data_IF_171280501474
#
_entry.id   IF_171280501474
#
_cell.length_a   1.000
_cell.length_b   1.000
_cell.length_c   1.000
_cell.angle_alpha   90.00
_cell.angle_beta   90.00
_cell.angle_gamma   90.00
#
_symmetry.space_group_name_H-M   'P 1'
#
loop_
_entity.id
_entity.type
_entity.pdbx_description
1 polymer ?
#
# COMPACT_ATOMS: atom_id res chain seq x y z
N UNK A 1 -6.99 -17.51 13.56
CA UNK A 1 -5.79 -17.26 12.91
C UNK A 1 -4.66 -16.43 13.70
N UNK A 2 -3.82 -17.05 14.15
CA UNK A 2 -2.59 -16.47 15.56
C UNK A 2 -2.01 -15.34 14.38
N UNK A 3 -1.45 -13.70 14.53
CA UNK A 3 -1.07 -13.02 14.32
C UNK A 3 0.13 -12.88 14.26
N UNK A 4 0.55 -13.09 12.89
CA UNK A 4 2.28 -13.08 13.35
C UNK A 4 2.71 -11.45 13.79
N UNK A 5 3.70 -11.86 14.41
CA UNK A 5 3.99 -10.20 15.21
C UNK A 5 4.14 -9.15 13.79
N UNK A 6 4.43 -7.95 14.20
CA UNK A 6 4.97 -6.93 13.57
C UNK A 6 6.67 -6.90 13.94
N UNK A 7 7.07 -7.47 13.13
CA UNK A 7 9.01 -7.40 13.06
C UNK A 7 9.42 -5.94 12.60
N UNK A 8 10.20 -5.64 13.54
CA UNK A 8 10.58 -4.21 13.82
C UNK A 8 12.40 -4.09 13.57
N UNK A 9 13.15 -3.42 12.98
CA UNK A 9 14.46 -2.96 13.20
C UNK A 9 14.89 -1.36 14.09
N UNK A 10 16.01 -1.47 14.53
CA UNK A 10 16.45 -0.38 15.63
C UNK A 10 17.57 0.39 14.31
N UNK A 11 17.26 1.82 13.93
CA UNK A 11 17.79 2.24 13.10
C UNK A 11 18.20 3.82 13.77
N UNK A 12 19.67 4.37 13.74
CA UNK A 12 20.10 5.52 13.80
C UNK A 12 19.15 6.48 12.73
N UNK A 13 19.33 7.77 13.77
CA UNK A 13 18.63 8.76 12.82
C UNK A 13 18.83 10.02 13.56
N UNK A 14 19.31 10.82 12.94
CA UNK A 14 19.46 12.30 13.34
C UNK A 14 18.18 12.98 13.07
N UNK A 15 17.62 13.58 14.13
CA UNK A 15 16.65 14.77 13.88
C UNK A 15 16.31 15.61 13.72
N UNK A 16 16.15 16.30 12.87
CA UNK A 16 15.80 17.47 12.16
C UNK A 16 15.04 18.60 12.93
N UNK A 17 13.99 17.69 13.62
CA UNK A 17 12.43 18.65 14.10
C UNK A 17 12.10 18.02 15.09
N UNK A 18 12.25 19.40 16.51
CA UNK A 18 11.39 18.88 17.61
C UNK A 18 12.29 18.98 18.95
N UNK A 19 12.05 18.80 19.47
CA UNK A 19 12.75 18.49 21.24
C UNK A 19 14.18 18.24 21.36
N UNK A 20 14.27 16.94 20.42
CA UNK A 20 15.61 16.15 20.38
C UNK A 20 16.53 16.99 18.78
N UNK A 21 15.69 17.94 18.28
CA UNK A 21 16.78 18.23 16.94
C UNK A 21 18.09 18.48 16.87
N UNK A 22 19.14 17.82 16.17
CA UNK A 22 20.48 18.07 16.47
C UNK A 22 20.84 16.96 16.48
N UNK A 23 20.37 15.78 17.60
CA UNK A 23 20.72 14.68 18.15
C UNK A 23 20.54 13.39 17.31
N UNK A 24 21.06 12.36 17.57
CA UNK A 24 20.67 11.40 16.92
C UNK A 24 20.15 10.16 17.90
N UNK A 25 18.61 9.74 17.58
CA UNK A 25 17.84 9.25 18.03
C UNK A 25 17.66 7.55 17.46
N UNK A 26 17.93 6.72 18.41
CA UNK A 26 17.24 5.29 18.17
C UNK A 26 16.05 5.47 17.54
N UNK A 27 15.38 4.87 16.24
CA UNK A 27 13.85 4.43 15.86
C UNK A 27 13.88 3.46 15.91
N UNK A 28 12.74 2.68 16.02
CA UNK A 28 11.69 1.36 15.81
C UNK A 28 11.18 1.59 13.88
N UNK A 29 11.74 0.83 13.53
CA UNK A 29 11.17 0.67 12.09
C UNK A 29 10.48 -0.85 11.34
N UNK A 30 9.52 -0.69 11.05
CA UNK A 30 8.82 -2.12 10.78
C UNK A 30 9.87 -2.30 9.95
N UNK A 31 9.45 -4.01 9.19
CA UNK A 31 10.54 -4.77 8.65
C UNK A 31 9.88 -6.13 8.22
N UNK A 32 10.83 -7.22 7.61
CA UNK A 32 9.46 -8.42 7.22
C UNK A 32 8.33 -8.10 6.30
N UNK A 33 8.05 -7.20 6.25
CA UNK A 33 6.45 -6.73 5.14
C UNK A 33 6.37 -7.89 3.88
N UNK A 34 5.41 -8.71 3.65
CA UNK A 34 5.57 -9.05 2.56
C UNK A 34 4.13 -8.32 1.80
N UNK A 35 4.37 -8.19 0.47
CA UNK A 35 2.62 -7.74 -0.25
C UNK A 35 2.07 -8.59 -0.21
N UNK A 36 1.03 -8.66 -0.47
CA UNK A 36 -0.15 -9.07 -0.83
C UNK A 36 -0.56 -8.86 -1.92
N UNK A 37 -0.70 -9.34 -2.89
CA UNK A 37 -1.36 -9.05 -4.50
C UNK A 37 -2.46 -9.10 -3.96
N UNK A 38 -3.66 -8.03 -5.13
CA UNK A 38 -5.07 -8.41 -5.09
C UNK A 38 -5.35 -9.96 -5.34
N UNK A 39 -4.69 -10.99 -5.99
CA UNK A 39 -5.66 -12.12 -6.54
C UNK A 39 -5.29 -13.03 -5.31
N UNK A 40 -4.21 -13.16 -4.11
CA UNK A 40 -3.81 -13.75 -3.23
C UNK A 40 -4.91 -12.86 -2.33
N UNK A 41 -5.07 -11.61 -2.26
CA UNK A 41 -6.25 -11.50 -1.24
C UNK A 41 -7.36 -12.30 -1.75
N UNK A 42 -7.68 -12.27 -2.93
CA UNK A 42 -9.56 -12.45 -3.25
C UNK A 42 -9.26 -13.83 -2.87
N UNK A 43 -8.10 -15.17 -3.10
CA UNK A 43 -8.09 -16.33 -2.64
C UNK A 43 -8.04 -16.73 -1.42
N UNK A 44 -7.98 -15.30 -0.70
CA UNK A 44 -8.15 -15.75 0.86
C UNK A 44 -9.50 -15.48 1.59
N UNK A 45 -10.37 -14.47 0.79
CA UNK A 45 -11.86 -14.64 1.21
C UNK A 45 -12.53 -15.67 0.43
N UNK A 46 -12.21 -16.04 -0.68
CA UNK A 46 -12.90 -17.18 -1.07
C UNK A 46 -12.89 -18.32 -0.46
N UNK A 47 -11.89 -18.46 0.47
CA UNK A 47 -11.92 -19.29 1.48
C UNK A 47 -12.94 -19.73 2.80
N UNK A 48 -13.62 -18.39 2.66
CA UNK A 48 -14.41 -18.43 3.66
C UNK A 48 -15.72 -17.98 3.34
N UNK A 49 -15.96 -17.94 1.81
CA UNK A 49 -16.80 -17.24 1.14
C UNK A 49 -17.72 -18.75 0.24
N UNK A 50 -18.44 -18.96 -0.26
CA UNK A 50 -18.71 -19.68 -1.80
C UNK A 50 -18.16 -19.32 -3.00
N UNK A 51 -17.90 -18.05 -2.67
CA UNK A 51 -17.33 -17.68 -4.09
C UNK A 51 -16.10 -18.35 -4.80
N UNK A 52 -15.46 -18.42 -6.32
CA UNK A 52 -14.48 -18.79 -6.28
C UNK A 52 -13.88 -17.02 -6.16
N UNK A 53 -12.04 -16.62 -6.43
CA UNK A 53 -11.59 -15.88 -6.22
C UNK A 53 -11.85 -14.48 -7.14
N UNK A 54 -11.85 -15.52 -8.84
CA UNK A 54 -12.45 -14.37 -9.57
C UNK A 54 -14.06 -13.70 -9.36
N UNK A 55 -14.77 -14.45 -8.54
CA UNK A 55 -16.17 -13.61 -8.42
C UNK A 55 -15.66 -12.72 -7.44
N UNK A 56 -14.84 -12.83 -6.50
CA UNK A 56 -14.64 -11.92 -5.80
C UNK A 56 -13.65 -10.65 -6.06
N UNK A 57 -12.86 -10.84 -6.92
CA UNK A 57 -11.96 -10.13 -7.44
C UNK A 57 -13.20 -9.12 -8.05
N UNK A 58 -13.95 -9.42 -9.06
CA UNK A 58 -15.05 -9.25 -9.83
C UNK A 58 -15.71 -8.06 -8.90
N UNK A 59 -16.41 -8.60 -7.97
CA UNK A 59 -17.16 -8.32 -6.91
C UNK A 59 -16.46 -6.75 -6.38
N UNK A 60 -15.38 -6.96 -5.58
CA UNK A 60 -14.37 -6.27 -4.91
C UNK A 60 -14.00 -4.19 -6.18
N UNK A 61 -14.07 -5.06 -7.78
CA UNK A 61 -13.52 -3.88 -8.28
C UNK A 61 -14.98 -3.33 -8.90
N UNK A 62 -16.28 -3.95 -8.74
CA UNK A 62 -17.68 -3.49 -9.14
C UNK A 62 -17.78 -2.41 -8.00
N UNK A 63 -17.80 -3.22 -6.71
CA UNK A 63 -18.28 -2.32 -5.56
C UNK A 63 -17.30 -0.64 -5.46
N UNK A 64 -16.48 -0.97 -5.69
CA UNK A 64 -15.62 0.02 -5.99
C UNK A 64 -15.75 1.50 -7.15
N UNK A 65 -16.11 0.51 -7.92
CA UNK A 65 -16.30 1.07 -9.32
C UNK A 65 -17.94 2.04 -9.22
N UNK A 66 -18.86 1.21 -8.55
CA UNK A 66 -20.49 1.62 -8.04
C UNK A 66 -19.98 2.51 -6.74
N UNK A 67 -19.72 2.70 -5.75
CA UNK A 67 -18.95 3.47 -4.74
C UNK A 67 -18.69 5.15 -5.44
N UNK A 68 -17.27 4.53 -6.36
CA UNK A 68 -17.50 6.04 -7.08
C UNK A 68 -18.71 6.74 -7.72
N UNK A 69 -19.38 5.90 -8.67
CA UNK A 69 -20.37 6.49 -9.18
C UNK A 69 -21.40 7.23 -8.36
N UNK A 70 -21.75 6.74 -7.32
CA UNK A 70 -22.68 7.33 -6.30
C UNK A 70 -21.74 8.65 -5.58
N UNK A 71 -20.70 8.35 -5.27
CA UNK A 71 -20.32 9.71 -5.13
C UNK A 71 -19.89 10.71 -5.85
N UNK A 72 -19.80 10.27 -7.12
CA UNK A 72 -19.73 11.23 -8.52
C UNK A 72 -21.22 11.93 -8.34
N UNK A 73 -22.27 11.26 -8.11
CA UNK A 73 -23.30 12.11 -7.93
C UNK A 73 -24.01 13.06 -6.66
N UNK A 74 -22.90 12.68 -6.06
CA UNK A 74 -22.73 13.99 -4.47
C UNK A 74 -23.39 13.18 -3.58
N UNK A 75 -23.74 11.57 -3.72
CA UNK A 75 -23.76 11.14 -2.60
C UNK A 75 -22.83 10.58 -1.67
N UNK A 76 -23.00 10.03 -0.53
CA UNK A 76 -22.06 9.22 0.60
C UNK A 76 -22.77 7.76 0.83
N UNK A 77 -21.07 7.58 0.14
CA UNK A 77 -21.26 6.01 0.43
C UNK A 77 -20.64 5.51 1.24
N UNK A 78 -20.83 4.28 2.70
CA UNK A 78 -19.91 3.43 3.52
C UNK A 78 -19.76 2.23 2.85
N UNK A 79 -17.98 2.38 3.44
CA UNK A 79 -17.58 1.40 1.99
C UNK A 79 -16.90 0.05 3.10
N UNK A 80 -18.04 -0.49 4.10
CA UNK A 80 -18.00 -1.53 4.86
C UNK A 80 -17.35 -0.44 6.47
N UNK A 81 -16.64 -1.49 6.71
CA UNK A 81 -15.41 -1.12 8.20
C UNK A 81 -13.74 -0.19 7.26
N UNK A 82 -14.17 -0.24 6.55
CA UNK A 82 -12.61 0.61 5.88
C UNK A 82 -13.46 2.46 6.01
N UNK A 83 -14.50 2.49 6.16
CA UNK A 83 -14.98 4.03 6.47
C UNK A 83 -15.97 4.81 5.43
N UNK A 84 -16.27 5.51 5.33
CA UNK A 84 -16.85 6.73 4.68
C UNK A 84 -16.54 7.25 3.16
N UNK A 85 -17.28 7.24 2.30
CA UNK A 85 -16.19 7.69 0.95
C UNK A 85 -17.73 9.10 0.66
N UNK A 86 -16.78 10.26 0.38
CA UNK A 86 -17.82 11.44 0.61
C UNK A 86 -17.21 11.94 -1.01
N UNK A 87 -18.13 13.15 -1.46
CA UNK A 87 -17.55 14.08 -2.57
C UNK A 87 -16.58 15.26 -1.86
N UNK A 88 -15.82 15.83 -2.44
CA UNK A 88 -14.75 16.56 -1.73
C UNK A 88 -13.95 17.27 -2.96
N UNK A 89 -14.26 18.56 -3.06
CA UNK A 89 -13.76 19.72 -4.08
C UNK A 89 -12.39 20.60 -3.73
N UNK A 90 -11.40 20.91 -3.93
CA UNK A 90 -10.61 22.28 -3.81
C UNK A 90 -11.76 23.49 -4.33
N UNK A 91 -11.67 24.27 -3.15
CA UNK A 91 -12.42 26.11 -3.85
C UNK A 91 -11.61 26.67 -4.14
N UNK A 92 -11.16 27.37 -5.35
CA UNK A 92 -10.80 28.83 -4.82
C UNK A 92 -11.68 29.91 -4.15
N UNK A 93 -10.48 30.73 -3.26
CA UNK A 93 -11.87 31.56 -2.55
C UNK A 93 -11.87 33.23 -3.17
N UNK A 94 -12.98 33.67 -2.99
CA UNK A 94 -13.49 34.71 -3.85
C UNK A 94 -13.51 35.86 -3.15
N UNK A 95 -13.66 37.09 -3.47
CA UNK A 95 -13.50 38.45 -2.08
C UNK A 95 -15.39 38.58 -2.19
N UNK A 96 -15.44 39.01 -0.70
CA UNK A 96 -16.56 39.05 -0.42
C UNK A 96 -17.38 40.07 -1.44
N UNK A 97 -18.67 40.15 -2.33
CA UNK A 97 -18.97 40.69 -2.85
C UNK A 97 -18.85 40.40 -4.78
N UNK A 98 -17.73 39.70 -5.09
CA UNK A 98 -18.02 39.18 -6.44
C UNK A 98 -18.80 37.55 -6.58
N UNK A 99 -18.86 37.68 -7.61
CA UNK A 99 -19.79 36.64 -8.27
C UNK A 99 -18.93 35.14 -7.95
N UNK A 100 -18.98 34.27 -7.58
CA UNK A 100 -18.56 32.74 -7.94
C UNK A 100 -19.08 31.69 -8.46
N UNK A 101 -18.26 31.48 -9.40
CA UNK A 101 -18.57 30.68 -10.96
C UNK A 101 -18.14 29.59 -10.49
N UNK A 102 -19.15 28.26 -10.42
CA UNK A 102 -18.37 27.13 -9.92
C UNK A 102 -17.60 26.49 -10.83
N UNK A 103 -17.70 26.84 -11.94
CA UNK A 103 -17.08 26.29 -13.14
C UNK A 103 -15.46 26.92 -13.14
N UNK A 104 -15.33 27.68 -12.68
CA UNK A 104 -13.96 28.21 -12.57
C UNK A 104 -13.08 28.29 -11.39
N UNK A 105 -14.43 28.27 -9.82
CA UNK A 105 -13.33 28.38 -8.41
C UNK A 105 -13.56 26.93 -7.69
N UNK A 106 -14.67 25.97 -8.30
CA UNK A 106 -14.72 24.73 -8.22
C UNK A 106 -13.03 23.42 -8.80
N UNK A 107 -12.46 23.74 -8.49
CA UNK A 107 -11.23 22.65 -8.80
C UNK A 107 -11.11 21.44 -8.03
N UNK A 108 -10.67 20.00 -8.87
CA UNK A 108 -10.07 19.26 -8.13
C UNK A 108 -11.38 18.24 -7.64
N UNK A 109 -12.67 18.11 -8.47
CA UNK A 109 -13.27 17.33 -7.49
C UNK A 109 -12.95 15.52 -7.32
N UNK A 110 -12.94 15.10 -6.10
CA UNK A 110 -12.19 13.55 -5.96
C UNK A 110 -13.47 12.73 -5.12
N UNK A 111 -12.98 12.07 -5.22
CA UNK A 111 -13.79 10.96 -3.86
C UNK A 111 -13.11 11.04 -2.73
N UNK A 112 -13.10 11.24 -1.33
CA UNK A 112 -12.33 11.46 -0.19
C UNK A 112 -12.99 10.65 0.33
N UNK A 113 -12.15 9.59 0.78
CA UNK A 113 -12.01 8.59 2.30
C UNK A 113 -11.84 9.27 3.75
N UNK A 114 -13.10 8.85 4.47
CA UNK A 114 -12.91 9.37 5.84
C UNK A 114 -12.68 7.76 6.82
N UNK A 115 -11.53 7.73 6.88
CA UNK A 115 -10.89 6.07 7.33
C UNK A 115 -11.74 6.19 8.48
N UNK A 116 -12.29 4.87 8.80
CA UNK A 116 -13.03 4.35 10.00
C UNK A 116 -12.14 4.06 11.64
N UNK A 117 -11.45 4.77 12.50
CA UNK A 117 -10.86 4.62 13.68
C UNK A 117 -11.14 3.31 14.01
N UNK A 118 -11.63 2.92 14.31
CA UNK A 118 -12.09 1.07 14.74
C UNK A 118 -11.40 0.61 13.65
N UNK A 119 -11.50 0.56 12.54
CA UNK A 119 -10.54 -0.26 11.57
C UNK A 119 -8.86 0.00 11.65
N UNK A 120 -8.43 1.05 11.63
CA UNK A 120 -7.68 1.65 11.11
C UNK A 120 -6.38 1.71 12.60
N UNK A 121 -7.74 1.35 13.38
CA UNK A 121 -6.44 1.44 14.97
C UNK A 121 -5.87 -0.07 15.07
N UNK A 122 -4.85 -0.25 15.25
CA UNK A 122 -4.32 -1.79 15.62
C UNK A 122 -4.11 -2.05 17.10
N UNK A 123 -4.95 -2.82 17.88
CA UNK A 123 -4.59 -3.41 19.15
C UNK A 123 -4.18 -4.22 19.67
N UNK A 124 -4.69 -5.36 18.66
CA UNK A 124 -3.88 -6.87 19.13
C UNK A 124 -3.23 -7.29 17.92
N UNK A 125 -1.91 -6.14 17.73
CA UNK A 125 -0.27 -6.70 17.67
C UNK A 125 0.85 -6.91 18.64
N UNK A 126 1.57 -7.78 18.87
CA UNK A 126 2.68 -7.76 19.43
C UNK A 126 3.94 -7.50 17.80
N UNK A 127 4.68 -7.34 19.23
CA UNK A 127 5.89 -6.71 18.01
C UNK A 127 6.98 -7.75 18.47
N UNK A 128 8.18 -7.33 17.08
CA UNK A 128 8.98 -8.18 17.70
C UNK A 128 10.39 -8.02 16.77
N UNK A 129 11.10 -7.43 17.63
CA UNK A 129 12.87 -7.07 17.12
C UNK A 129 13.89 -8.22 16.39
N UNK A 130 13.86 -7.78 15.34
CA UNK A 130 14.75 -8.62 14.65
C UNK A 130 16.12 -7.66 14.17
N UNK A 131 16.80 -8.82 14.29
CA UNK A 131 18.63 -8.16 14.10
C UNK A 131 18.55 -8.05 12.64
N UNK A 132 19.17 -6.64 12.32
CA UNK A 132 19.40 -6.69 10.69
C UNK A 132 20.42 -8.01 10.05
N UNK A 133 19.50 -8.88 9.52
CA UNK A 133 20.36 -10.21 8.99
C UNK A 133 20.77 -10.15 7.60
N UNK A 134 21.53 -10.10 7.19
CA UNK A 134 21.83 -9.70 5.27
C UNK A 134 20.57 -10.20 4.93
N UNK A 135 20.30 -9.62 3.20
CA UNK A 135 19.89 -10.18 2.24
C UNK A 135 20.17 -11.42 1.88
N UNK A 136 19.01 -12.25 1.99
CA UNK A 136 18.85 -13.66 1.38
C UNK A 136 19.75 -13.15 -0.26
N UNK A 137 20.88 -13.83 0.18
CA UNK A 137 21.62 -13.43 -1.57
C UNK A 137 21.03 -14.57 -2.19
N UNK A 138 20.98 -14.19 -3.03
CA UNK A 138 20.25 -15.28 -4.78
C UNK A 138 21.85 -16.02 -4.69
N UNK A 139 21.68 -17.49 -4.25
CA UNK A 139 23.25 -17.73 -4.61
C UNK A 139 23.40 -18.21 -6.18
N UNK A 140 23.98 -16.98 -6.36
CA UNK A 140 24.46 -17.18 -7.88
C UNK A 140 24.98 -18.29 -7.78
N UNK A 141 25.00 -19.80 -8.86
CA UNK A 141 25.57 -21.03 -8.97
C UNK A 141 26.53 -20.18 -10.02
N UNK A 142 27.57 -19.48 -9.96
CA UNK A 142 28.76 -19.22 -11.35
C UNK A 142 30.15 -20.23 -10.86
N UNK A 143 30.52 -21.49 -11.47
CA UNK A 143 31.52 -21.94 -11.92
C UNK A 143 31.63 -22.99 -12.43
N UNK A 144 31.83 -23.52 -13.39
CA UNK A 144 33.24 -23.55 -14.38
C UNK A 144 33.74 -23.65 -15.74
N UNK A 145 34.49 -22.32 -15.96
CA UNK A 145 34.68 -21.89 -17.13
C UNK A 145 35.99 -23.17 -17.47
N UNK A 146 36.15 -23.56 -18.35
CA UNK A 146 37.34 -24.38 -19.36
C UNK A 146 37.21 -23.68 -20.76
N UNK A 147 38.11 -22.61 -20.64
CA UNK A 147 38.26 -22.44 -22.33
C UNK A 147 39.41 -23.61 -22.33
N UNK A 148 39.02 -23.53 -23.91
CA UNK A 148 40.36 -24.30 -24.57
C UNK A 148 40.05 -24.60 -26.27
N UNK A 149 40.50 -23.24 -26.77
CA UNK A 149 40.34 -23.74 -28.42
C UNK A 149 41.03 -25.02 -28.76
N UNK A 150 41.28 -25.69 -30.27
CA UNK A 150 41.57 -25.20 -31.19
C UNK A 150 40.96 -25.39 -32.59
N UNK A 151 41.08 -24.57 -33.58
CA UNK A 151 40.83 -24.89 -35.06
C UNK A 151 42.56 -25.51 -35.39
N UNK A 152 42.75 -26.25 -36.42
CA UNK A 152 42.21 -26.47 -37.54
C UNK A 152 41.42 -27.86 -37.88
N UNK A 153 41.26 -27.10 -39.27
CA UNK A 153 40.37 -28.82 -40.37
C UNK A 153 41.79 -29.54 -40.81
N UNK A 154 41.42 -30.65 -41.56
CA UNK A 154 40.49 -30.53 -42.53
C UNK A 154 40.02 -32.17 -43.32
N UNK A 155 39.33 -32.61 -44.24
CA UNK A 155 38.82 -33.37 -44.97
C UNK A 155 37.87 -34.37 -45.00
N UNK A 156 37.10 -34.92 -45.36
CA UNK A 156 36.19 -34.98 -46.95
C UNK A 156 35.07 -34.58 -47.23
#
# INVERSE_FOLDING_TARGET
MANKPIQFILKEQKLNIGKQAGKTVIVARPTGRQRIDFRNFCERISKSTTFNAQEVAAVLNLASETARDIVANGDIVEFGDLGTLTPSFKSKAVLKGEQFRAQQHIEKPVVKLLASRKYFTLNDVTFEQVTPGEKKTKKEKKTEKKNENPGPVPAD
#
